data_IF_070650138452
#
_entry.id   IF_070650138452
#
_cell.length_a   1.000
_cell.length_b   1.000
_cell.length_c   1.000
_cell.angle_alpha   90.00
_cell.angle_beta   90.00
_cell.angle_gamma   90.00
#
_symmetry.space_group_name_H-M   'P 1'
#
loop_
_entity.id
_entity.type
_entity.pdbx_description
1 polymer ?
#
# COMPACT_ATOMS: atom_id res chain seq x y z
N UNK A 1 -19.33 28.10 3.01
CA UNK A 1 -19.55 27.18 1.83
C UNK A 1 -17.82 26.93 1.25
N UNK A 2 -17.65 25.65 2.18
CA UNK A 2 -16.15 24.90 1.53
C UNK A 2 -16.75 24.54 0.53
N UNK A 3 -15.30 24.41 -0.72
CA UNK A 3 -15.30 23.94 -1.93
C UNK A 3 -15.55 22.94 -2.33
N UNK A 4 -16.24 22.97 -3.42
CA UNK A 4 -15.63 21.37 -4.53
C UNK A 4 -14.79 20.46 -3.66
N UNK A 5 -15.33 19.44 -3.93
CA UNK A 5 -14.43 17.93 -3.19
C UNK A 5 -13.23 17.87 -3.95
N UNK A 6 -11.83 18.23 -3.60
CA UNK A 6 -10.68 17.92 -3.73
C UNK A 6 -10.12 16.46 -4.46
N UNK A 7 -9.93 16.24 -5.14
CA UNK A 7 -9.33 15.20 -5.51
C UNK A 7 -8.83 14.34 -4.44
N UNK A 8 -8.70 13.18 -4.43
CA UNK A 8 -8.23 12.24 -3.10
C UNK A 8 -7.14 12.32 -3.44
N UNK A 9 -6.33 12.23 -2.04
CA UNK A 9 -4.79 12.05 -2.24
C UNK A 9 -4.43 10.54 -1.12
N UNK A 10 -3.45 9.96 -2.10
CA UNK A 10 -3.64 8.57 -1.73
C UNK A 10 -2.61 8.35 -0.39
N UNK A 11 -1.44 9.54 -0.12
CA UNK A 11 -0.72 9.57 1.16
C UNK A 11 -1.70 9.93 2.09
N UNK A 12 -2.76 10.60 2.36
CA UNK A 12 -3.90 10.23 3.19
C UNK A 12 -4.03 8.74 4.19
N UNK A 13 -3.64 7.62 3.02
CA UNK A 13 -3.87 5.96 3.75
C UNK A 13 -2.98 6.19 4.24
N UNK A 14 -1.82 6.17 4.14
CA UNK A 14 -0.13 6.42 4.76
C UNK A 14 -0.37 7.02 5.94
N UNK A 15 -1.04 7.99 5.79
CA UNK A 15 -0.97 9.00 7.36
C UNK A 15 -2.11 8.20 8.23
N UNK A 16 -3.08 7.51 7.71
CA UNK A 16 -3.86 6.87 8.47
C UNK A 16 -3.92 5.45 8.91
N UNK A 17 -2.18 5.12 8.28
CA UNK A 17 -1.67 3.78 8.73
C UNK A 17 -0.87 3.90 9.43
N UNK A 18 -0.05 5.19 9.91
CA UNK A 18 0.71 5.54 10.54
C UNK A 18 0.11 5.63 11.96
N UNK A 19 -1.25 6.18 12.00
CA UNK A 19 -2.29 6.59 13.21
C UNK A 19 -2.65 4.88 13.61
N UNK A 20 -3.35 4.19 12.67
CA UNK A 20 -3.56 3.06 13.43
C UNK A 20 -2.70 1.84 13.59
N UNK A 21 -1.51 1.93 13.05
CA UNK A 21 -0.29 1.10 13.45
C UNK A 21 0.47 1.13 15.01
N UNK A 22 -0.16 2.45 15.36
CA UNK A 22 0.67 2.60 16.93
C UNK A 22 -0.17 2.29 18.26
N UNK A 23 -1.05 1.41 17.70
CA UNK A 23 -1.96 0.78 18.67
C UNK A 23 -1.32 -0.43 18.72
N UNK A 24 -1.48 -0.73 20.05
CA UNK A 24 -0.94 -2.36 20.61
C UNK A 24 -1.76 -3.64 20.22
N UNK A 25 -1.82 -4.48 19.97
CA UNK A 25 -2.35 -5.50 19.95
C UNK A 25 -3.06 -5.78 21.33
N UNK A 26 -2.60 -5.89 22.19
CA UNK A 26 -3.07 -6.15 23.41
C UNK A 26 -4.76 -5.09 23.66
N UNK A 27 -4.74 -3.71 23.10
CA UNK A 27 -5.66 -2.93 23.05
C UNK A 27 -6.99 -3.80 22.57
N UNK A 28 -8.45 -3.27 23.15
CA UNK A 28 -9.38 -3.34 22.57
C UNK A 28 -9.47 -2.66 20.66
N UNK A 29 -9.63 -3.50 19.73
CA UNK A 29 -9.28 -3.57 18.60
C UNK A 29 -7.90 -3.27 17.70
N UNK A 30 -6.95 -3.88 18.87
CA UNK A 30 -5.65 -3.43 18.22
C UNK A 30 -5.51 -3.96 16.96
N UNK A 31 -4.97 -5.76 17.72
CA UNK A 31 -5.33 -6.31 15.95
C UNK A 31 -6.03 -5.94 14.78
N UNK A 32 -7.28 -5.75 14.70
CA UNK A 32 -7.98 -4.72 13.86
C UNK A 32 -7.41 -3.77 12.96
N UNK A 33 -6.74 -2.59 13.84
CA UNK A 33 -6.59 -1.26 13.75
C UNK A 33 -4.79 -1.72 13.17
N UNK A 34 -4.24 -2.48 13.85
CA UNK A 34 -3.04 -2.90 12.86
C UNK A 34 -3.13 -3.75 11.34
N UNK A 35 -3.60 -4.67 11.04
CA UNK A 35 -4.47 -5.09 9.95
C UNK A 35 -4.52 -4.24 9.03
N UNK A 36 -5.98 -3.40 9.34
CA UNK A 36 -6.19 -2.12 8.53
C UNK A 36 -4.77 -1.49 8.43
N UNK A 37 -4.03 -1.11 8.95
CA UNK A 37 -3.27 -0.80 9.14
C UNK A 37 -1.98 -0.87 7.83
N UNK A 38 -1.63 -2.41 7.91
CA UNK A 38 -1.06 -2.80 6.71
C UNK A 38 -1.82 -2.92 4.99
N UNK A 39 -2.99 -2.47 5.58
CA UNK A 39 -4.03 -2.93 4.23
C UNK A 39 -3.38 -0.98 3.70
N UNK A 40 -4.07 -0.35 4.91
CA UNK A 40 -4.02 1.28 3.98
C UNK A 40 -2.66 1.20 3.19
N UNK A 41 -1.81 0.92 3.78
CA UNK A 41 0.03 1.31 3.48
C UNK A 41 -0.05 0.49 2.10
N UNK A 42 -0.65 -0.71 1.83
CA UNK A 42 -0.81 -0.93 0.87
C UNK A 42 -1.53 -0.28 -0.39
N UNK A 43 -2.53 -0.09 0.17
CA UNK A 43 -3.97 1.10 -1.00
C UNK A 43 -2.83 2.45 -1.34
N UNK A 44 -2.56 3.10 -0.35
CA UNK A 44 -1.60 4.51 -0.48
C UNK A 44 -0.81 4.34 -1.59
N UNK A 45 0.28 3.53 -1.49
CA UNK A 45 1.70 2.60 -2.11
C UNK A 45 0.90 2.46 -3.64
N UNK A 46 -0.01 1.19 -3.63
CA UNK A 46 -0.62 0.95 -5.00
C UNK A 46 -1.29 1.91 -5.59
N UNK A 47 -2.17 2.62 -5.28
CA UNK A 47 -2.53 3.53 -6.15
C UNK A 47 -2.13 4.73 -6.34
N UNK A 48 -1.07 5.57 -5.76
CA UNK A 48 0.07 6.24 -6.23
C UNK A 48 1.05 5.86 -7.22
N UNK A 49 1.05 4.35 -6.61
CA UNK A 49 2.27 4.10 -8.12
C UNK A 49 1.47 3.62 -9.51
N UNK A 50 0.21 3.54 -9.28
CA UNK A 50 -0.73 3.07 -10.42
C UNK A 50 -0.84 4.89 -10.97
N UNK A 51 -1.39 5.66 -10.19
CA UNK A 51 -1.60 6.86 -11.17
C UNK A 51 -0.43 7.79 -11.65
N UNK A 52 0.79 7.42 -10.89
CA UNK A 52 2.09 7.34 -11.33
C UNK A 52 1.91 7.05 -13.10
N UNK A 53 2.23 5.80 -12.86
CA UNK A 53 2.37 4.93 -13.76
C UNK A 53 1.58 5.21 -14.94
N UNK A 54 0.14 5.82 -14.99
CA UNK A 54 -0.56 5.60 -15.71
C UNK A 54 0.11 7.34 -16.70
N UNK A 55 0.17 8.09 -15.61
CA UNK A 55 0.78 9.93 -16.24
C UNK A 55 2.19 9.72 -17.06
N UNK A 56 3.24 8.53 -16.02
CA UNK A 56 4.69 9.01 -16.71
C UNK A 56 5.13 7.76 -17.61
N UNK A 57 4.08 6.90 -17.11
CA UNK A 57 4.96 5.17 -17.44
C UNK A 57 4.27 4.66 -18.49
N UNK A 58 3.45 5.40 -19.13
CA UNK A 58 2.10 4.62 -20.16
C UNK A 58 1.51 3.40 -19.61
N UNK A 59 1.26 3.11 -18.82
CA UNK A 59 0.42 2.43 -17.90
C UNK A 59 -0.67 2.40 -18.44
N UNK A 60 -1.40 1.02 -18.46
CA UNK A 60 -3.09 1.28 -19.01
C UNK A 60 -3.81 0.30 -17.93
N UNK A 61 -4.31 0.99 -16.83
CA UNK A 61 -5.25 -0.12 -15.54
C UNK A 61 -5.98 -0.65 -16.44
N UNK A 62 -6.04 -1.97 -16.33
CA UNK A 62 -7.86 -2.84 -16.69
C UNK A 62 -9.25 -2.58 -15.68
N UNK A 63 -8.81 -1.56 -14.66
CA UNK A 63 -9.94 -1.93 -13.44
C UNK A 63 -10.42 -3.12 -12.83
N UNK A 64 -9.50 -3.77 -12.47
CA UNK A 64 -9.83 -4.93 -12.03
C UNK A 64 -8.72 -5.74 -11.00
N UNK A 65 -9.16 -7.29 -10.36
CA UNK A 65 -7.95 -7.40 -9.15
C UNK A 65 -6.80 -7.86 -9.68
N UNK A 66 -6.54 -8.22 -11.66
CA UNK A 66 -5.56 -8.52 -12.15
C UNK A 66 -4.71 -6.91 -12.38
N UNK A 67 -4.96 -5.98 -12.10
CA UNK A 67 -4.03 -4.79 -11.66
C UNK A 67 -3.43 -4.95 -10.98
N UNK A 68 -3.41 -5.34 -9.76
CA UNK A 68 -1.94 -5.41 -8.90
C UNK A 68 -0.59 -6.53 -9.46
N UNK A 69 -1.28 -7.17 -10.07
CA UNK A 69 -0.05 -8.26 -10.71
C UNK A 69 0.51 -7.42 -12.18
N UNK A 70 -0.84 -6.57 -12.81
CA UNK A 70 0.12 -6.59 -14.23
C UNK A 70 0.68 -4.93 -14.11
N UNK A 71 0.33 -4.20 -12.80
CA UNK A 71 1.37 -3.09 -12.61
C UNK A 71 2.49 -3.15 -12.28
N UNK A 72 3.04 -4.42 -11.33
CA UNK A 72 4.65 -5.16 -11.12
C UNK A 72 4.98 -5.35 -12.40
N UNK A 73 4.34 -5.81 -12.67
CA UNK A 73 4.65 -6.50 -14.20
C UNK A 73 5.52 -5.46 -15.39
N UNK A 74 3.95 -4.56 -14.87
CA UNK A 74 4.81 -2.92 -15.94
C UNK A 74 6.16 -2.70 -15.85
N UNK A 75 6.16 -2.34 -14.27
CA UNK A 75 7.35 -1.29 -13.46
C UNK A 75 8.62 -2.64 -13.61
N UNK A 76 8.45 -3.99 -13.82
CA UNK A 76 9.68 -4.94 -13.98
C UNK A 76 10.03 -4.45 -15.26
N UNK A 77 9.38 -4.07 -16.35
CA UNK A 77 9.49 -4.28 -17.60
C UNK A 77 10.07 -2.91 -17.81
N UNK A 78 9.69 -2.01 -17.44
CA UNK A 78 10.79 -0.48 -17.42
C UNK A 78 11.65 -0.74 -16.76
N UNK A 79 12.32 -1.08 -15.71
CA UNK A 79 13.41 -1.69 -15.41
C UNK A 79 13.88 -0.33 -14.30
N UNK A 80 15.16 -0.39 -13.40
CA UNK A 80 15.80 0.38 -13.06
C UNK A 80 15.22 0.14 -11.23
N UNK A 81 14.80 1.29 -10.75
CA UNK A 81 14.48 1.71 -9.42
C UNK A 81 12.93 1.52 -9.77
N UNK A 82 12.21 1.57 -10.68
CA UNK A 82 11.13 0.42 -10.79
C UNK A 82 10.79 -1.05 -10.46
N UNK A 83 11.90 -1.54 -10.64
CA UNK A 83 11.57 -2.81 -10.53
C UNK A 83 12.07 -2.90 -8.56
N UNK A 84 12.43 -2.12 -8.69
CA UNK A 84 12.40 -2.35 -6.65
C UNK A 84 11.49 -1.60 -5.86
N UNK A 85 10.79 -0.69 -6.63
CA UNK A 85 9.26 -0.22 -6.23
C UNK A 85 7.88 -1.61 -6.80
N UNK A 86 8.29 -2.40 -7.92
CA UNK A 86 7.67 -3.74 -8.05
C UNK A 86 7.73 -4.61 -7.06
N UNK A 87 8.97 -4.68 -6.23
CA UNK A 87 9.36 -5.88 -5.32
C UNK A 87 8.20 -5.14 -4.00
N UNK A 88 8.37 -4.26 -3.69
CA UNK A 88 7.84 -3.44 -2.59
C UNK A 88 6.42 -3.23 -2.53
N UNK A 89 5.89 -3.22 -3.35
CA UNK A 89 4.49 -3.49 -3.51
C UNK A 89 4.29 -5.14 -4.00
N UNK A 90 4.88 -6.09 -4.46
CA UNK A 90 4.67 -7.12 -4.19
C UNK A 90 4.56 -8.05 -2.40
N UNK A 91 5.53 -7.62 -2.17
CA UNK A 91 5.62 -7.58 -0.50
C UNK A 91 4.41 -6.81 0.66
N UNK A 92 4.55 -6.03 -0.02
CA UNK A 92 2.86 -5.18 1.20
C UNK A 92 1.93 -6.21 0.53
N UNK A 93 1.77 -6.50 -0.63
CA UNK A 93 0.89 -7.33 -1.45
C UNK A 93 0.40 -8.30 -0.24
N UNK A 94 1.56 -9.18 -0.12
CA UNK A 94 1.59 -10.58 0.87
C UNK A 94 1.17 -10.03 1.90
N UNK A 95 1.98 -9.42 2.52
CA UNK A 95 0.99 -8.63 3.79
C UNK A 95 -0.24 -8.45 4.04
N UNK A 96 -0.59 -7.59 3.52
CA UNK A 96 -2.19 -7.22 3.24
C UNK A 96 -3.03 -8.66 2.79
N UNK A 97 -2.62 -9.44 2.30
CA UNK A 97 -3.24 -10.72 1.84
C UNK A 97 -3.36 -11.75 3.30
N UNK A 98 -1.98 -11.47 3.55
CA UNK A 98 -2.38 -12.12 5.00
C UNK A 98 -3.08 -12.04 6.32
N UNK A 99 -3.19 -10.49 6.29
CA UNK A 99 -4.10 -9.34 7.36
C UNK A 99 -5.24 -9.39 6.80
N UNK A 100 -5.73 -9.50 5.57
CA UNK A 100 -7.32 -9.26 5.28
C UNK A 100 -8.09 -10.71 5.71
N UNK A 101 -7.38 -11.72 5.04
CA UNK A 101 -8.16 -13.24 4.78
C UNK A 101 -7.76 -14.29 6.12
N UNK A 102 -5.97 -14.51 6.45
CA UNK A 102 -6.06 -15.37 7.71
C UNK A 102 -6.89 -14.96 8.78
N UNK A 103 -6.78 -15.99 9.68
CA UNK A 103 -7.81 -15.83 11.04
C UNK A 103 -6.90 -15.39 12.06
N UNK A 104 -5.64 -16.20 11.74
CA UNK A 104 -4.78 -15.63 13.10
C UNK A 104 -3.46 -15.17 12.07
N UNK A 105 -2.45 -14.15 12.31
CA UNK A 105 -2.19 -12.99 11.66
C UNK A 105 -0.15 -13.61 12.66
N UNK A 106 0.15 -13.87 12.43
CA UNK A 106 1.78 -14.01 13.32
C UNK A 106 2.56 -12.97 12.83
N UNK A 107 3.34 -12.46 13.77
CA UNK A 107 4.08 -11.29 13.37
C UNK A 107 3.40 -10.05 13.29
N UNK A 108 2.78 -9.75 13.35
CA UNK A 108 1.79 -8.30 12.83
C UNK A 108 2.39 -7.59 12.77
N UNK A 109 3.13 -7.14 14.25
CA UNK A 109 3.95 -6.10 14.75
C UNK A 109 4.91 -5.65 13.70
N UNK A 110 5.82 -6.58 13.36
CA UNK A 110 6.82 -6.86 12.23
C UNK A 110 6.36 -6.24 10.70
N UNK A 111 5.00 -6.67 10.94
CA UNK A 111 3.94 -6.83 9.19
C UNK A 111 3.75 -5.16 9.03
N UNK A 112 3.10 -4.75 10.01
CA UNK A 112 3.03 -3.08 10.63
C UNK A 112 4.02 -2.31 10.33
N UNK A 113 5.39 -2.61 10.98
CA UNK A 113 6.20 -1.89 10.79
C UNK A 113 7.23 -1.69 9.47
N UNK A 114 7.29 -3.18 8.80
CA UNK A 114 7.66 -3.18 7.64
C UNK A 114 6.71 -2.21 6.35
N UNK A 115 5.24 -2.68 6.67
CA UNK A 115 4.59 -2.12 5.54
C UNK A 115 4.37 -0.73 5.41
N UNK A 116 4.40 0.17 6.52
CA UNK A 116 4.93 1.84 6.41
C UNK A 116 6.21 2.28 6.32
N UNK A 117 7.06 1.12 6.38
CA UNK A 117 8.32 1.68 5.82
C UNK A 117 8.10 1.20 4.19
N UNK A 118 7.86 0.26 3.34
CA UNK A 118 7.98 -0.13 2.34
C UNK A 118 7.05 1.11 1.76
N UNK A 119 5.71 1.42 2.49
CA UNK A 119 5.00 2.59 1.68
C UNK A 119 5.65 3.78 1.34
N UNK A 120 6.22 4.20 2.53
CA UNK A 120 7.09 5.45 2.95
C UNK A 120 8.16 5.55 1.72
N UNK A 121 8.76 4.37 1.58
CA UNK A 121 9.86 4.56 0.24
C UNK A 121 9.32 4.44 -1.17
N UNK A 122 8.18 4.03 -1.22
CA UNK A 122 7.59 3.85 -2.55
C UNK A 122 7.36 5.53 -2.75
N UNK A 123 6.65 6.08 -1.76
CA UNK A 123 6.28 7.22 -2.68
C UNK A 123 7.62 8.00 -2.81
N UNK A 124 8.72 7.74 -1.72
CA UNK A 124 10.32 8.52 -2.14
C UNK A 124 10.60 8.36 -3.78
N UNK A 125 9.76 7.42 -4.26
CA UNK A 125 10.43 7.11 -5.63
C UNK A 125 9.17 7.16 -6.43
N UNK A 126 8.14 7.55 -6.32
CA UNK A 126 7.31 8.62 -7.62
C UNK A 126 7.68 10.20 -7.56
#
# INVERSE_FOLDING_TARGET
MKNSRAVFDWADFLWLAQELGHREVSEPLGEAAQRTAVSRAYYAAFCATRDYAVQQLSYHPQHSGKDHSELQKHLRRYGGQWTTVANKLEDLRKFRNQCDYEKQVQNLDSMVAQSLTLASEVFSQL
#
